data_IF_464866733247
#
_entry.id   IF_464866733247
#
_cell.length_a   1.000
_cell.length_b   1.000
_cell.length_c   1.000
_cell.angle_alpha   90.00
_cell.angle_beta   90.00
_cell.angle_gamma   90.00
#
_symmetry.space_group_name_H-M   'P 1'
#
loop_
_entity.id
_entity.type
_entity.pdbx_description
1 polymer ?
#
# COMPACT_ATOMS: atom_id res chain seq x y z
N UNK A 1 -1.23 6.50 -1.71
CA UNK A 1 0.30 6.56 -1.78
C UNK A 1 1.23 6.99 -0.01
N UNK A 2 1.61 6.38 0.52
CA UNK A 2 1.75 6.23 1.47
C UNK A 2 3.14 6.33 1.92
N UNK A 3 3.81 7.49 2.70
CA UNK A 3 5.09 7.82 3.21
C UNK A 3 5.41 7.75 4.42
N UNK A 4 6.18 6.56 4.68
CA UNK A 4 6.75 6.67 6.26
C UNK A 4 7.19 7.36 6.83
N UNK A 5 6.91 8.86 6.35
CA UNK A 5 7.66 9.93 7.43
C UNK A 5 6.10 10.61 7.51
N UNK A 6 4.99 10.13 7.29
CA UNK A 6 3.61 11.03 8.01
C UNK A 6 2.81 11.83 7.32
N UNK A 7 2.83 11.20 5.81
CA UNK A 7 1.88 11.69 4.98
C UNK A 7 1.27 10.80 4.10
N UNK A 8 0.06 11.39 3.53
CA UNK A 8 -0.52 10.83 2.37
C UNK A 8 -1.12 11.16 1.08
N UNK A 9 -1.00 11.15 0.04
CA UNK A 9 -1.16 11.58 -1.12
C UNK A 9 -1.78 10.45 -2.30
N UNK A 10 -2.22 11.02 -3.20
CA UNK A 10 -3.04 10.07 -4.87
C UNK A 10 -2.09 10.16 -5.69
N UNK A 11 -2.48 9.04 -6.91
CA UNK A 11 -1.34 9.13 -7.90
C UNK A 11 -2.29 8.63 -8.98
N UNK A 12 -2.58 9.84 -10.22
CA UNK A 12 -3.75 9.05 -10.92
C UNK A 12 -3.27 8.61 -12.36
N UNK A 13 -3.58 7.58 -12.73
CA UNK A 13 -3.12 6.88 -14.04
C UNK A 13 -3.77 7.72 -14.94
N UNK A 14 -3.15 8.33 -15.63
CA UNK A 14 -3.45 8.99 -17.22
C UNK A 14 -3.28 8.23 -18.26
N UNK A 15 -3.97 8.16 -19.15
CA UNK A 15 -4.51 7.62 -20.35
C UNK A 15 -3.81 8.07 -21.49
N UNK A 16 -2.85 7.84 -21.95
CA UNK A 16 -2.39 8.91 -23.21
C UNK A 16 -2.82 8.00 -24.37
N UNK A 17 -3.96 9.31 -25.01
CA UNK A 17 -4.75 8.80 -26.22
C UNK A 17 -3.99 8.49 -27.09
N UNK A 18 -3.07 9.03 -27.58
CA UNK A 18 -1.92 9.35 -28.72
C UNK A 18 -0.78 8.25 -28.87
N UNK A 19 -0.88 7.27 -27.90
CA UNK A 19 0.43 6.17 -27.87
C UNK A 19 0.33 5.35 -27.47
N UNK A 20 -0.71 4.53 -26.16
CA UNK A 20 -0.71 3.39 -25.68
C UNK A 20 0.08 3.82 -24.43
N UNK A 21 0.58 4.49 -23.87
CA UNK A 21 1.46 4.72 -22.74
C UNK A 21 0.74 5.18 -21.53
N UNK A 22 0.45 4.56 -20.48
CA UNK A 22 -0.06 4.99 -19.49
C UNK A 22 1.10 5.26 -18.79
N UNK A 23 0.87 6.74 -17.82
CA UNK A 23 1.69 7.56 -16.78
C UNK A 23 1.03 7.67 -15.53
N UNK A 24 1.79 7.27 -14.36
CA UNK A 24 1.29 7.59 -13.17
C UNK A 24 1.61 9.25 -13.18
N UNK A 25 0.49 10.16 -12.44
CA UNK A 25 0.56 11.28 -11.73
C UNK A 25 0.72 11.46 -10.79
N UNK A 26 1.71 11.93 -9.88
CA UNK A 26 1.59 12.52 -8.03
C UNK A 26 0.55 13.59 -8.16
N UNK A 27 -0.39 13.46 -7.55
CA UNK A 27 -1.45 14.31 -7.16
C UNK A 27 -1.97 14.38 -5.57
N UNK A 28 -1.38 15.79 -5.09
CA UNK A 28 -2.25 16.13 -3.76
C UNK A 28 -3.17 17.07 -3.44
N UNK A 29 -4.12 16.42 -3.11
CA UNK A 29 -5.16 17.28 -2.86
C UNK A 29 -5.15 18.37 -1.57
N UNK A 30 -4.64 17.68 -0.88
CA UNK A 30 -4.37 18.91 0.45
C UNK A 30 -3.69 20.15 0.18
N UNK A 31 -2.86 19.96 -0.99
CA UNK A 31 -1.74 21.22 -1.11
C UNK A 31 -2.24 21.86 -2.75
N UNK A 32 -3.39 21.45 -3.43
CA UNK A 32 -3.50 21.45 -4.63
C UNK A 32 -2.85 21.51 -5.60
N UNK A 33 -1.50 20.30 -5.45
CA UNK A 33 -0.95 20.46 -6.55
C UNK A 33 -1.20 18.89 -7.27
N UNK A 34 -0.23 19.19 -8.56
CA UNK A 34 -0.24 18.33 -9.45
C UNK A 34 1.21 17.97 -10.59
N UNK A 35 1.52 17.18 -10.19
CA UNK A 35 2.53 16.08 -11.15
C UNK A 35 4.22 17.21 -10.78
N UNK A 36 3.88 17.39 -9.08
CA UNK A 36 5.27 17.81 -8.40
C UNK A 36 5.64 17.05 -7.46
N UNK A 37 6.13 15.76 -8.02
CA UNK A 37 6.54 14.75 -6.69
C UNK A 37 7.70 14.90 -5.73
N UNK A 38 8.33 16.27 -6.30
CA UNK A 38 9.48 16.55 -5.33
C UNK A 38 9.32 18.08 -4.19
N UNK A 39 7.78 18.18 -4.25
CA UNK A 39 7.70 18.86 -3.26
C UNK A 39 7.61 18.84 -1.88
N UNK A 40 7.95 17.38 -1.34
CA UNK A 40 7.88 16.73 -0.27
C UNK A 40 9.69 16.72 0.32
N UNK A 41 10.41 16.87 -0.40
CA UNK A 41 12.04 16.52 -0.44
C UNK A 41 12.01 18.19 -0.78
N UNK A 42 12.32 18.54 -1.42
CA UNK A 42 12.63 20.19 -1.51
C UNK A 42 11.98 20.88 -1.40
N UNK A 43 10.50 21.06 -1.59
CA UNK A 43 9.63 22.24 -0.72
C UNK A 43 9.59 21.84 0.65
N UNK A 44 9.28 20.70 1.27
CA UNK A 44 9.01 20.71 3.02
C UNK A 44 10.28 20.66 3.54
N UNK A 45 11.48 20.31 2.74
CA UNK A 45 12.64 19.42 3.43
C UNK A 45 12.74 18.34 4.31
N UNK A 46 11.44 17.83 3.52
CA UNK A 46 11.48 16.22 4.53
C UNK A 46 12.50 15.36 4.16
N UNK A 47 13.08 14.54 4.88
CA UNK A 47 14.21 13.01 5.12
C UNK A 47 13.70 11.86 4.72
N UNK A 48 13.28 11.70 3.59
CA UNK A 48 12.15 10.35 2.99
C UNK A 48 12.89 9.26 3.25
N UNK A 49 12.14 8.36 3.61
CA UNK A 49 12.94 6.96 4.22
C UNK A 49 11.81 5.92 3.22
N UNK A 50 10.25 6.09 3.11
CA UNK A 50 9.56 4.75 2.35
C UNK A 50 8.54 5.66 1.94
N UNK A 51 8.22 4.99 0.66
CA UNK A 51 7.24 5.69 -0.03
C UNK A 51 6.31 4.60 -1.30
N UNK A 52 5.17 3.99 -0.42
CA UNK A 52 4.46 2.96 -0.94
C UNK A 52 3.17 3.60 -1.77
N UNK A 53 3.17 2.55 -3.00
CA UNK A 53 1.81 3.20 -3.92
C UNK A 53 0.88 1.87 -3.75
N UNK A 54 -0.27 2.11 -3.55
CA UNK A 54 -1.45 0.59 -3.68
C UNK A 54 -2.44 1.10 -4.38
N UNK A 55 -2.79 0.05 -5.44
CA UNK A 55 -3.58 -0.38 -6.22
C UNK A 55 -4.43 -1.62 -5.52
N UNK A 56 -5.76 -1.46 -5.89
CA UNK A 56 -6.74 -2.83 -5.35
C UNK A 56 -5.99 -4.12 -5.59
N UNK A 57 -4.89 -4.16 -6.44
CA UNK A 57 -4.45 -5.43 -7.29
C UNK A 57 -3.08 -5.14 -7.03
N UNK A 58 -2.21 -4.27 -6.46
CA UNK A 58 -0.91 -3.66 -6.55
C UNK A 58 -0.27 -3.10 -5.24
N UNK A 59 0.95 -3.42 -5.09
CA UNK A 59 1.62 -2.89 -3.95
C UNK A 59 3.04 -2.37 -4.65
N UNK A 60 3.49 -1.55 -4.39
CA UNK A 60 4.62 -0.61 -5.47
C UNK A 60 5.85 -0.03 -4.53
N UNK A 61 6.63 -0.06 -4.02
CA UNK A 61 7.80 0.54 -3.89
C UNK A 61 8.20 1.73 -4.72
N UNK A 62 7.45 3.28 -4.26
CA UNK A 62 7.83 4.52 -5.44
C UNK A 62 8.68 5.59 -5.11
N UNK A 63 9.46 5.24 -3.45
CA UNK A 63 10.71 6.32 -2.99
C UNK A 63 11.19 6.97 -4.41
N UNK A 64 11.57 6.00 -5.10
CA UNK A 64 12.68 6.84 -6.31
C UNK A 64 11.74 7.90 -6.83
N UNK A 65 10.34 7.83 -7.05
CA UNK A 65 10.19 9.21 -7.94
C UNK A 65 9.85 10.56 -7.17
N UNK A 66 10.09 10.62 -6.05
CA UNK A 66 10.01 11.29 -4.94
C UNK A 66 10.79 12.02 -3.69
N UNK A 67 12.23 11.41 -4.42
CA UNK A 67 13.34 11.78 -4.00
C UNK A 67 14.65 11.87 -5.30
N UNK A 68 15.19 13.18 -5.05
CA UNK A 68 16.54 13.75 -5.94
C UNK A 68 17.96 12.85 -5.28
N UNK A 69 17.64 12.09 -4.04
CA UNK A 69 18.75 11.08 -3.58
C UNK A 69 18.34 10.24 -3.20
N UNK A 70 18.41 9.28 -3.81
CA UNK A 70 17.39 7.65 -3.41
C UNK A 70 18.75 6.92 -2.29
N UNK A 71 19.88 7.17 -2.85
CA UNK A 71 21.04 7.10 -1.77
C UNK A 71 20.82 7.48 -0.17
N UNK A 72 20.80 8.52 -0.11
CA UNK A 72 20.53 8.95 1.43
C UNK A 72 19.14 8.77 1.82
N UNK A 73 17.66 7.93 0.90
CA UNK A 73 16.24 7.07 1.73
C UNK A 73 16.98 6.07 2.26
N UNK A 74 17.77 5.13 1.67
CA UNK A 74 18.10 3.58 1.57
C UNK A 74 19.59 3.77 3.08
N UNK A 75 20.03 4.51 3.19
CA UNK A 75 20.93 4.97 4.34
C UNK A 75 20.18 5.30 5.69
N UNK A 76 19.00 6.11 5.44
CA UNK A 76 18.05 6.40 6.42
C UNK A 76 17.12 5.47 6.73
N UNK A 77 16.72 4.59 5.78
CA UNK A 77 15.29 3.58 6.50
C UNK A 77 15.93 2.42 6.84
N UNK A 78 17.71 2.68 6.62
CA UNK A 78 17.78 0.89 7.64
C UNK A 78 17.60 -0.23 7.29
N UNK A 79 16.85 -0.26 5.94
CA UNK A 79 16.29 -1.68 5.38
C UNK A 79 16.92 -2.17 3.86
N UNK A 80 17.51 -2.92 3.67
CA UNK A 80 18.75 -3.54 2.41
C UNK A 80 16.84 -3.66 1.92
N UNK A 81 18.05 -3.67 0.28
CA UNK A 81 16.80 -3.55 -0.70
C UNK A 81 16.53 -4.99 -1.13
N UNK A 82 17.13 -6.27 -0.44
CA UNK A 82 17.06 -7.45 -1.28
C UNK A 82 15.89 -8.17 0.09
N UNK A 83 15.65 -7.26 1.57
CA UNK A 83 14.67 -7.36 2.36
C UNK A 83 13.37 -7.23 1.88
N UNK A 84 13.92 -5.89 1.48
CA UNK A 84 12.10 -4.65 0.70
C UNK A 84 11.48 -5.41 -0.38
N UNK A 85 12.94 -6.00 -1.62
CA UNK A 85 12.09 -6.67 -2.21
C UNK A 85 11.09 -8.14 -2.51
N UNK A 86 11.93 -8.59 -0.92
CA UNK A 86 11.20 -9.83 -0.71
C UNK A 86 9.74 -10.14 -0.38
N UNK A 87 9.57 -8.56 0.99
CA UNK A 87 8.17 -8.71 1.13
C UNK A 87 7.67 -7.54 0.21
N UNK A 88 7.85 -7.40 -0.66
CA UNK A 88 6.72 -6.37 -1.77
C UNK A 88 6.79 -7.73 -2.55
N UNK A 89 7.34 -8.67 -2.59
CA UNK A 89 6.61 -9.74 -3.71
C UNK A 89 5.80 -10.45 -2.59
N UNK A 90 6.43 -11.25 -2.20
CA UNK A 90 5.33 -12.08 -0.91
C UNK A 90 3.69 -10.90 -0.32
N UNK A 91 4.24 -9.84 -0.35
CA UNK A 91 2.88 -8.80 -0.74
C UNK A 91 2.05 -9.02 -2.03
N UNK A 92 2.74 -8.81 -2.76
CA UNK A 92 2.11 -8.86 -4.21
C UNK A 92 1.60 -10.10 -4.70
N UNK A 93 1.90 -11.11 -3.92
CA UNK A 93 1.91 -12.13 -4.13
C UNK A 93 0.04 -13.06 -3.41
N UNK A 94 0.47 -12.00 -2.14
CA UNK A 94 -0.86 -12.40 -1.43
C UNK A 94 -1.96 -11.55 -2.30
N UNK A 95 -1.13 -10.72 -2.99
CA UNK A 95 -2.91 -9.83 -3.11
C UNK A 95 -3.47 -10.55 -4.21
N UNK A 96 -2.50 -10.88 -5.26
CA UNK A 96 -3.07 -11.52 -6.58
C UNK A 96 -3.66 -13.16 -6.19
N UNK A 97 -3.01 -13.47 -4.92
CA UNK A 97 -4.17 -14.97 -4.53
C UNK A 97 -4.94 -14.85 -4.01
N UNK A 98 -4.93 -14.02 -2.33
CA UNK A 98 -5.88 -14.02 -1.68
C UNK A 98 -6.95 -13.14 -1.66
N UNK A 99 -6.57 -11.71 -2.59
CA UNK A 99 -8.07 -11.10 -2.71
C UNK A 99 -8.70 -11.77 -3.72
N UNK A 100 -10.57 -11.35 -3.48
CA UNK A 100 -11.35 -11.61 -4.11
C UNK A 100 -11.21 -11.16 -5.36
N UNK A 101 -10.85 -11.87 -6.88
CA UNK A 101 -10.53 -11.09 -7.98
C UNK A 101 -11.93 -10.44 -8.74
N UNK A 102 -12.76 -10.22 -8.12
CA UNK A 102 -14.01 -9.12 -8.67
C UNK A 102 -14.17 -7.72 -7.63
N UNK A 103 -15.28 -7.37 -8.60
CA UNK A 103 -15.53 -5.78 -7.74
C UNK A 103 -15.29 -5.57 -6.74
N UNK A 104 -14.78 -4.41 -6.28
CA UNK A 104 -15.21 -3.50 -4.97
C UNK A 104 -16.75 -3.56 -5.06
N UNK A 105 -17.45 -3.81 -3.42
CA UNK A 105 -18.78 -3.64 -3.81
C UNK A 105 -19.72 -5.24 -3.21
N UNK A 106 -20.23 -5.20 -2.59
CA UNK A 106 -21.27 -5.74 -2.08
C UNK A 106 -22.50 -7.38 -2.58
N UNK A 107 -21.59 -7.64 -3.98
CA UNK A 107 -22.58 -8.65 -4.49
C UNK A 107 -21.98 -9.93 -4.04
N UNK A 108 -23.55 -10.47 -3.72
CA UNK A 108 -23.22 -11.52 -3.02
C UNK A 108 -22.91 -13.11 -3.86
N UNK A 109 -22.06 -12.80 -4.45
CA UNK A 109 -20.92 -14.25 -5.05
C UNK A 109 -19.07 -13.66 -4.67
N UNK A 110 -18.75 -12.61 -4.39
CA UNK A 110 -17.20 -12.84 -4.14
C UNK A 110 -16.69 -14.05 -3.39
N UNK A 111 -16.25 -14.77 -3.86
CA UNK A 111 -15.34 -15.59 -3.53
C UNK A 111 -13.47 -15.67 -3.53
N UNK A 112 -13.42 -15.31 -2.70
CA UNK A 112 -11.86 -15.30 -2.85
C UNK A 112 -11.13 -16.69 -3.32
N UNK A 113 -10.40 -16.84 -3.85
CA UNK A 113 -10.47 -18.18 -4.77
C UNK A 113 -9.77 -19.51 -3.73
N UNK A 114 -9.26 -19.11 -2.39
CA UNK A 114 -8.61 -19.96 -1.28
C UNK A 114 -9.38 -20.01 -0.01
N UNK A 115 -9.78 -18.83 0.04
CA UNK A 115 -10.42 -18.37 1.60
C UNK A 115 -11.90 -17.72 1.63
N UNK A 116 -12.16 -18.42 3.01
CA UNK A 116 -13.44 -17.50 3.80
C UNK A 116 -13.33 -15.98 4.33
N UNK A 117 -13.79 -15.38 4.01
CA UNK A 117 -14.31 -14.17 4.92
C UNK A 117 -13.61 -13.97 6.23
N UNK A 118 -14.01 -14.96 7.09
CA UNK A 118 -13.13 -15.15 8.51
C UNK A 118 -11.80 -15.33 8.32
N UNK A 119 -11.37 -15.78 7.39
CA UNK A 119 -10.15 -16.09 7.62
C UNK A 119 -8.92 -14.89 7.00
N UNK A 120 -9.60 -13.85 6.23
CA UNK A 120 -9.72 -12.51 5.76
C UNK A 120 -9.83 -11.23 7.03
N UNK A 121 -10.88 -11.82 8.04
CA UNK A 121 -11.25 -11.23 8.59
C UNK A 121 -9.86 -10.90 10.19
N UNK A 122 -9.04 -11.80 10.15
CA UNK A 122 -8.07 -12.10 11.23
C UNK A 122 -6.97 -11.30 11.22
N UNK A 123 -7.00 -10.27 9.80
CA UNK A 123 -6.05 -8.92 9.42
C UNK A 123 -6.65 -7.74 10.24
N UNK A 124 -7.55 -7.53 10.62
CA UNK A 124 -8.14 -6.44 11.15
C UNK A 124 -7.81 -6.39 12.79
N UNK A 125 -7.37 -7.32 13.39
CA UNK A 125 -6.98 -7.80 14.88
C UNK A 125 -5.59 -7.05 15.20
N UNK A 126 -4.77 -5.85 15.43
CA UNK A 126 -4.25 -6.30 16.51
C UNK A 126 -4.85 -6.78 18.09
N UNK A 127 -3.47 -7.62 18.30
CA UNK A 127 -3.88 -8.70 19.40
C UNK A 127 -4.67 -8.16 20.45
N UNK A 128 -5.73 -9.46 20.75
CA UNK A 128 -5.43 -9.78 22.26
C UNK A 128 -6.39 -11.00 21.82
N UNK A 129 -5.62 -12.33 22.59
CA UNK A 129 -6.13 -13.37 22.79
C UNK A 129 -6.96 -13.13 24.21
N UNK A 130 -8.13 -12.90 24.51
CA UNK A 130 -8.94 -12.62 25.42
C UNK A 130 -9.11 -13.92 25.16
N UNK A 131 -9.26 -15.29 26.14
CA UNK A 131 -9.20 -16.08 26.89
C UNK A 131 -11.11 -16.29 27.09
N UNK A 132 -12.27 -16.57 26.21
CA UNK A 132 -13.37 -16.49 26.55
C UNK A 132 -13.49 -17.67 28.35
N UNK A 133 -14.51 -17.22 28.76
CA UNK A 133 -14.51 -17.80 29.80
C UNK A 133 -15.28 -19.19 29.78
N UNK A 134 -15.32 -20.57 29.94
CA UNK A 134 -16.23 -21.80 29.89
C UNK A 134 -17.12 -20.93 30.67
N UNK A 135 -18.36 -21.69 30.15
CA UNK A 135 -19.77 -21.54 30.91
C UNK A 135 -19.90 -22.85 31.64
N UNK A 136 -20.04 -22.14 33.11
CA UNK A 136 -20.25 -23.02 34.18
C UNK A 136 -21.99 -24.04 33.46
N UNK A 137 -21.33 -25.29 33.58
CA UNK A 137 -22.63 -26.05 33.13
C UNK A 137 -23.79 -25.85 34.39
N UNK A 138 -25.14 -24.89 33.62
CA UNK A 138 -26.33 -25.03 34.67
C UNK A 138 -26.65 -26.79 35.02
N UNK A 139 -27.29 -27.00 36.40
CA UNK A 139 -27.45 -28.28 36.93
C UNK A 139 -29.11 -28.37 36.25
#
# INVERSE_FOLDING_TARGET
VLDFTDHVWVEVKLQNASGGNTTWVHADPSEGVLDQPLIYEKGWGKNLTMIFAFTPWSVEHVTARYTSDYAATVQRRAVPEDVLQGVLAEAQKRLERELPLRSWGDGAGSLSRDRSFADLALWGHFGDAVALPTAVAAR
#
